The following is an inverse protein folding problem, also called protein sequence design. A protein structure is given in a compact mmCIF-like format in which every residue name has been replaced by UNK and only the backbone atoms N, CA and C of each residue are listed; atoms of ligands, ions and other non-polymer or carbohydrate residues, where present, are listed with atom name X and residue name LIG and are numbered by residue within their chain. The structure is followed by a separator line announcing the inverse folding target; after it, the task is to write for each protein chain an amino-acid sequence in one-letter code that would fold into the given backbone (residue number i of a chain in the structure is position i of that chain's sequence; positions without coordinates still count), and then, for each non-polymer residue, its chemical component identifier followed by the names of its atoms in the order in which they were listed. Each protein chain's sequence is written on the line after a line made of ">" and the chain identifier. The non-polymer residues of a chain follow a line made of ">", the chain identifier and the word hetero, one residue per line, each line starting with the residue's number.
data_IF_994447665286
#
_entry.id   IF_994447665286
#
_cell.length_a   1.000
_cell.length_b   1.000
_cell.length_c   1.000
_cell.angle_alpha   90.00
_cell.angle_beta   90.00
_cell.angle_gamma   90.00
#
_symmetry.space_group_name_H-M   'P 1'
#
loop_
_entity.id
_entity.type
_entity.pdbx_description
1 polymer ?
#
# COMPACT_ATOMS: atom_id res chain seq x y z
N UNK A 1 2.79 21.73 15.10
CA UNK A 1 4.15 20.66 14.86
C UNK A 1 3.12 19.33 14.03
N UNK A 2 3.62 19.50 12.79
CA UNK A 2 3.55 18.30 11.87
C UNK A 2 4.26 17.48 11.85
N UNK A 3 4.13 16.01 12.54
CA UNK A 3 4.80 14.60 12.12
C UNK A 3 4.93 14.71 11.21
N UNK A 4 6.64 14.38 10.75
CA UNK A 4 6.88 14.29 9.45
C UNK A 4 5.94 13.15 8.37
N UNK A 5 5.08 13.69 7.35
CA UNK A 5 4.19 12.55 6.72
C UNK A 5 4.67 11.30 6.64
N UNK A 6 4.48 10.29 6.97
CA UNK A 6 5.21 9.27 6.52
C UNK A 6 4.75 8.58 5.34
N UNK A 7 5.19 9.14 4.11
CA UNK A 7 5.23 9.15 3.10
C UNK A 7 6.20 7.77 2.46
N UNK A 8 5.99 6.67 1.42
CA UNK A 8 6.53 6.16 0.93
C UNK A 8 7.66 5.90 0.50
N UNK A 9 8.68 5.72 1.02
CA UNK A 9 9.96 5.73 0.40
C UNK A 9 10.25 4.76 -0.95
N UNK A 10 8.92 4.52 -2.07
CA UNK A 10 9.03 3.76 -3.17
C UNK A 10 9.05 5.18 -4.13
N UNK A 11 9.75 4.89 -5.46
CA UNK A 11 9.54 6.24 -6.25
C UNK A 11 8.29 6.06 -7.02
N UNK A 12 7.95 7.29 -7.38
CA UNK A 12 6.67 7.73 -7.98
C UNK A 12 6.34 6.76 -9.20
N UNK A 13 7.52 6.68 -9.72
CA UNK A 13 7.68 5.61 -11.23
C UNK A 13 7.31 4.58 -11.19
N UNK A 14 7.59 3.37 -9.65
CA UNK A 14 7.31 2.16 -9.34
C UNK A 14 5.83 2.30 -8.50
N UNK A 15 5.21 3.37 -8.07
CA UNK A 15 3.89 3.26 -7.35
C UNK A 15 3.42 3.60 -8.81
N UNK A 16 3.45 4.27 -9.80
CA UNK A 16 2.66 4.04 -10.59
C UNK A 16 2.57 2.65 -11.51
N UNK A 17 3.51 2.11 -11.62
CA UNK A 17 3.25 0.90 -11.93
C UNK A 17 2.87 -0.47 -11.18
N UNK A 18 2.97 -0.14 -10.21
CA UNK A 18 1.94 -0.78 -9.40
C UNK A 18 0.58 -0.93 -9.35
N UNK A 19 0.05 0.40 -9.06
CA UNK A 19 -1.14 1.02 -9.62
C UNK A 19 -1.79 0.51 -10.57
N UNK A 20 -1.20 0.67 -11.61
CA UNK A 20 -1.93 0.02 -13.18
C UNK A 20 -1.64 -1.57 -13.02
N UNK A 21 -0.54 -1.96 -12.75
CA UNK A 21 -0.69 -3.33 -12.30
C UNK A 21 -2.29 -4.06 -11.78
N UNK A 22 -2.59 -3.22 -10.72
CA UNK A 22 -3.23 -3.44 -9.56
C UNK A 22 -4.74 -3.41 -10.41
N UNK A 23 -5.00 -2.47 -11.10
CA UNK A 23 -5.78 -2.14 -11.84
C UNK A 23 -6.57 -2.94 -12.53
N UNK A 24 -5.25 -3.21 -13.44
CA UNK A 24 -5.36 -4.24 -14.43
C UNK A 24 -5.87 -5.74 -13.74
N UNK A 25 -5.07 -6.54 -12.53
CA UNK A 25 -5.60 -7.26 -12.14
C UNK A 25 -7.18 -7.33 -11.19
N UNK A 26 -7.44 -5.89 -10.66
CA UNK A 26 -8.42 -6.31 -10.24
C UNK A 26 -10.24 -5.90 -11.26
N UNK A 27 -9.76 -5.80 -12.30
CA UNK A 27 -10.36 -5.74 -13.61
C UNK A 27 -10.33 -7.18 -14.30
N UNK A 28 -9.13 -7.98 -13.94
CA UNK A 28 -9.47 -9.42 -14.59
C UNK A 28 -10.29 -10.32 -13.35
N UNK A 29 -9.83 -9.81 -12.20
CA UNK A 29 -10.61 -10.44 -11.29
C UNK A 29 -12.34 -9.99 -11.18
N UNK A 30 -13.57 -10.73 -10.86
CA UNK A 30 -14.49 -10.45 -10.95
C UNK A 30 -15.06 -10.75 -9.30
N UNK A 31 -14.30 -11.16 -8.33
CA UNK A 31 -14.37 -11.38 -7.02
C UNK A 31 -12.94 -10.92 -6.00
N UNK A 32 -13.51 -10.49 -5.02
CA UNK A 32 -12.22 -9.76 -3.88
C UNK A 32 -11.71 -10.82 -3.25
N UNK A 33 -10.33 -10.91 -3.25
CA UNK A 33 -9.33 -11.69 -2.46
C UNK A 33 -9.29 -11.19 -1.00
N UNK A 34 -10.34 -12.23 -0.36
CA UNK A 34 -10.12 -11.35 0.80
C UNK A 34 -8.84 -11.76 2.04
N UNK A 35 -7.73 -12.63 1.57
CA UNK A 35 -6.35 -12.53 2.39
C UNK A 35 -5.85 -11.37 2.16
N UNK A 36 -5.93 -10.69 0.53
CA UNK A 36 -5.44 -9.36 0.14
C UNK A 36 -6.13 -8.45 0.85
N UNK A 37 -6.99 -8.13 1.41
CA UNK A 37 -7.43 -7.54 2.04
C UNK A 37 -7.40 -7.77 3.85
N UNK A 38 -7.21 -8.48 4.49
CA UNK A 38 -6.80 -8.72 5.56
C UNK A 38 -5.29 -8.39 5.54
N UNK A 39 -4.58 -8.75 4.77
CA UNK A 39 -3.07 -8.47 4.78
C UNK A 39 -3.01 -7.06 4.65
N UNK A 40 -3.68 -6.46 3.66
CA UNK A 40 -3.87 -4.66 3.21
C UNK A 40 -4.42 -3.85 4.55
N UNK A 41 -5.56 -4.31 5.62
CA UNK A 41 -5.99 -3.49 6.64
C UNK A 41 -4.86 -3.69 8.14
N UNK A 42 -4.04 -5.24 8.05
CA UNK A 42 -2.94 -5.39 8.56
C UNK A 42 -1.73 -4.04 8.37
N UNK A 43 -1.71 -4.10 7.37
CA UNK A 43 -0.60 -2.75 6.36
C UNK A 43 -0.95 -1.39 6.76
N UNK A 44 -2.07 -1.26 6.32
CA UNK A 44 -2.75 0.65 6.72
C UNK A 44 -2.42 0.30 8.60
N UNK A 45 -2.89 -0.48 9.25
CA UNK A 45 -3.12 -0.60 10.97
C UNK A 45 -1.43 -0.41 11.81
N UNK A 46 -0.39 -0.77 10.38
CA UNK A 46 1.29 -0.58 10.72
C UNK A 46 1.99 0.45 10.42
N UNK A 47 1.90 0.61 8.95
CA UNK A 47 2.41 2.05 8.16
C UNK A 47 1.28 3.26 8.87
N UNK A 48 0.06 3.14 8.80
CA UNK A 48 -0.33 4.33 8.95
C UNK A 48 -1.70 4.32 7.93
N UNK A 49 -2.78 5.28 7.85
CA UNK A 49 -3.51 5.85 6.71
C UNK A 49 -2.72 7.08 5.89
N UNK A 50 -1.82 7.64 6.32
CA UNK A 50 -0.88 8.60 5.78
C UNK A 50 0.05 8.15 4.44
N UNK A 51 0.54 7.54 5.00
CA UNK A 51 1.44 6.03 3.85
C UNK A 51 0.65 5.28 2.88
N UNK A 52 -0.60 4.84 3.37
CA UNK A 52 -1.56 4.33 2.00
C UNK A 52 -2.20 5.11 1.36
N UNK A 53 -2.38 6.50 2.00
CA UNK A 53 -2.72 8.29 1.12
C UNK A 53 -1.41 7.91 0.17
N UNK A 54 0.00 8.00 0.69
CA UNK A 54 0.72 8.46 -0.76
C UNK A 54 1.03 6.96 -1.37
N UNK A 55 0.89 5.78 -0.85
CA UNK A 55 0.82 4.58 -2.37
C UNK A 55 -0.31 4.89 -2.86
N UNK A 56 -1.29 5.16 -3.00
CA UNK A 56 -2.38 4.95 -3.74
C UNK A 56 -2.54 6.45 -4.71
N UNK A 57 -1.87 7.16 -4.08
CA UNK A 57 -2.46 9.19 -4.69
C UNK A 57 -3.22 9.46 -4.84
N UNK A 58 -3.99 9.01 -3.74
CA UNK A 58 -5.47 9.79 -3.91
C UNK A 58 -5.75 9.68 -2.21
N UNK A 59 -6.44 10.86 -1.77
CA UNK A 59 -7.25 11.16 -0.07
C UNK A 59 -8.11 9.73 -0.23
N UNK A 60 -7.87 9.71 0.86
CA UNK A 60 -8.81 8.24 2.09
C UNK A 60 -9.68 8.39 3.01
N UNK A 61 -10.23 10.10 2.87
CA UNK A 61 -11.10 10.42 3.64
C UNK A 61 -12.74 9.37 3.80
N UNK A 62 -12.88 9.42 2.60
CA UNK A 62 -14.04 8.30 2.99
C UNK A 62 -13.85 7.09 3.49
N UNK A 63 -14.69 6.46 4.03
CA UNK A 63 -15.01 5.71 5.23
C UNK A 63 -15.60 4.17 4.33
N UNK A 64 -15.29 3.26 4.51
CA UNK A 64 -15.43 1.77 4.20
C UNK A 64 -17.44 2.08 5.06
N UNK A 65 -18.56 1.42 4.21
CA UNK A 65 -19.93 1.61 4.63
C UNK A 65 -19.76 0.29 5.49
N UNK A 66 -19.21 -1.05 5.18
CA UNK A 66 -19.34 -2.11 6.06
C UNK A 66 -18.68 -2.05 7.51
N UNK A 67 -17.62 -1.00 7.34
CA UNK A 67 -16.71 -0.64 9.13
C UNK A 67 -16.23 0.50 8.49
N UNK A 68 -17.04 1.86 9.50
CA UNK A 68 -16.04 3.20 9.76
C UNK A 68 -14.80 3.16 10.11
N UNK A 69 -14.56 2.56 10.50
CA UNK A 69 -12.64 2.19 11.26
C UNK A 69 -12.22 2.53 10.06
N UNK A 70 -12.23 1.65 8.72
CA UNK A 70 -11.57 1.64 7.79
C UNK A 70 -11.74 2.55 7.01
N UNK A 71 -10.73 2.99 6.16
CA UNK A 71 -10.92 3.43 4.92
C UNK A 71 -11.42 2.88 3.43
N UNK A 72 -12.29 3.68 2.35
CA UNK A 72 -12.86 2.93 1.47
C UNK A 72 -12.04 2.52 0.59
N UNK A 73 -11.35 1.09 0.25
CA UNK A 73 -10.90 1.08 -1.16
C UNK A 73 -11.67 0.71 -2.19
N UNK A 74 -10.93 0.56 -3.11
CA UNK A 74 -11.37 0.47 -4.71
C UNK A 74 -10.72 -0.55 -4.67
N UNK A 75 -11.21 -1.58 -5.66
CA UNK A 75 -11.39 -3.18 -6.51
C UNK A 75 -9.82 -2.88 -6.55
N UNK A 76 -8.99 -3.89 -6.61
CA UNK A 76 -7.63 -4.45 -6.33
C UNK A 76 -6.57 -3.00 -5.61
N UNK A 77 -6.75 -2.09 -5.16
CA UNK A 77 -6.04 -1.18 -4.54
C UNK A 77 -5.53 -1.85 -2.99
N UNK A 78 -6.23 -3.14 -2.14
CA UNK A 78 -5.56 -3.87 -1.42
C UNK A 78 -4.55 -4.55 -1.94
N UNK A 79 -4.40 -4.98 -3.50
CA UNK A 79 -3.20 -5.23 -3.99
C UNK A 79 -2.38 -4.25 -3.90
N UNK A 80 -2.33 -3.37 -4.43
CA UNK A 80 -0.79 -2.35 -4.19
C UNK A 80 -0.67 -2.09 -2.89
N UNK A 81 -1.44 -1.60 -1.85
CA UNK A 81 -1.21 -1.82 -0.89
C UNK A 81 0.22 -3.09 -0.38
N UNK A 82 -0.24 -4.39 -0.11
CA UNK A 82 0.52 -5.35 0.17
C UNK A 82 1.71 -4.97 -0.55
N UNK A 83 1.41 -5.03 -1.58
CA UNK A 83 2.96 -5.02 -2.98
C UNK A 83 3.88 -3.76 -2.55
N UNK A 84 3.34 -2.94 -2.48
CA UNK A 84 4.25 -1.43 -1.91
C UNK A 84 4.78 -1.84 -0.61
N UNK A 85 4.08 -2.55 0.81
CA UNK A 85 4.68 -2.81 2.11
C UNK A 85 5.93 -3.76 1.99
N UNK A 86 5.47 -4.87 1.08
CA UNK A 86 6.54 -5.92 0.58
C UNK A 86 7.62 -5.01 -0.10
N UNK A 87 7.86 -4.26 -0.83
CA UNK A 87 8.83 -3.10 -1.33
C UNK A 87 9.19 -2.27 -0.67
N UNK A 88 8.60 -1.29 0.00
CA UNK A 88 9.34 -1.21 1.37
C UNK A 88 10.22 -1.96 2.40
N UNK A 89 10.30 -3.05 2.54
CA UNK A 89 10.54 -4.42 3.48
C UNK A 89 11.81 -4.31 2.56
N UNK A 90 11.71 -4.27 1.62
CA UNK A 90 12.79 -5.05 0.67
C UNK A 90 13.58 -4.12 0.55
N UNK A 91 13.38 -2.84 0.36
CA UNK A 91 14.21 -1.65 0.29
C UNK A 91 15.10 -1.06 1.51
N UNK A 92 14.18 -1.60 2.69
CA UNK A 92 14.71 -0.96 3.73
C UNK A 92 15.50 -2.94 4.32
N UNK A 93 15.39 -3.66 3.93
CA UNK A 93 16.39 -4.89 4.05
C UNK A 93 17.75 -4.49 3.19
N UNK A 94 17.36 -3.88 1.97
CA UNK A 94 18.66 -3.75 0.57
C UNK A 94 19.36 -2.43 1.57
N UNK A 95 18.78 -1.49 2.59
CA UNK A 95 20.06 -0.42 3.22
C UNK A 95 20.33 -1.42 4.45
N UNK A 96 20.10 -2.29 5.16
CA UNK A 96 19.99 -3.14 6.45
C UNK A 96 21.77 -3.66 5.89
N UNK A 97 21.76 -3.87 4.57
CA UNK A 97 22.88 -5.17 4.02
C UNK A 97 23.87 -4.00 2.96
N UNK A 98 24.76 -3.28 3.48
CA UNK A 98 26.00 -2.55 3.38
C UNK A 98 27.01 -3.39 2.98
N UNK A 99 27.29 -4.54 3.50
CA UNK A 99 28.52 -5.40 4.10
C UNK A 99 28.85 -6.72 3.35
N UNK A 100 27.95 -7.25 1.89
CA UNK A 100 27.89 -8.83 1.89
C UNK A 100 29.05 -8.50 0.33
N UNK A 101 30.28 -7.93 0.86
CA UNK A 101 30.81 -7.80 -0.22
C UNK A 101 32.48 -7.38 0.45
N UNK A 102 32.90 -8.66 0.82
CA UNK A 102 34.20 -8.61 2.08
C UNK A 102 34.68 -10.33 1.31
#
# INVERSE_FOLDING_TARGET
>A
MGTPLQQTKIPEPQLVQMRQAAVTAGRASKFVDPHAVHACLAVIQRRGEEWARSVLGRDLARRSLADARWPYLLTGEEHVIVAADVEEDRLAAALLDPDNDR
#
